data_IF_286556001197
#
_entry.id   IF_286556001197
#
_cell.length_a   1.000
_cell.length_b   1.000
_cell.length_c   1.000
_cell.angle_alpha   90.00
_cell.angle_beta   90.00
_cell.angle_gamma   90.00
#
_symmetry.space_group_name_H-M   'P 1'
#
loop_
_entity.id
_entity.type
_entity.pdbx_description
1 polymer ?
#
# COMPACT_ATOMS: atom_id res chain seq x y z
N UNK A 1 -15.01 -16.56 15.81
CA UNK A 1 -14.64 -15.08 16.24
C UNK A 1 -14.15 -14.31 15.32
N UNK A 2 -13.44 -14.61 14.38
CA UNK A 2 -12.79 -13.11 13.56
C UNK A 2 -13.78 -13.00 12.66
N UNK A 3 -14.65 -13.67 12.42
CA UNK A 3 -16.38 -12.55 11.60
C UNK A 3 -16.67 -11.85 11.79
N UNK A 4 -17.27 -11.87 13.89
CA UNK A 4 -17.83 -11.50 14.48
C UNK A 4 -17.19 -9.78 14.11
N UNK A 5 -15.86 -9.80 14.24
CA UNK A 5 -14.68 -8.45 14.50
C UNK A 5 -14.62 -7.36 13.37
N UNK A 6 -15.41 -8.21 11.88
CA UNK A 6 -15.24 -7.73 10.85
C UNK A 6 -16.35 -6.33 10.27
N UNK A 7 -15.70 -5.99 10.16
CA UNK A 7 -16.88 -4.45 9.65
C UNK A 7 -17.11 -4.51 8.38
N UNK A 8 -18.49 -4.96 7.64
CA UNK A 8 -18.83 -4.96 6.19
C UNK A 8 -19.04 -3.55 5.93
N UNK A 9 -18.67 -2.89 4.94
CA UNK A 9 -18.54 -1.59 4.20
C UNK A 9 -20.04 -1.76 3.59
N UNK A 10 -20.79 -0.39 3.24
CA UNK A 10 -22.20 -0.38 3.56
C UNK A 10 -22.20 -0.31 1.87
N UNK A 11 -21.33 0.01 1.37
CA UNK A 11 -21.41 -0.03 -0.32
C UNK A 11 -20.93 -0.81 -1.16
N UNK A 12 -19.90 -1.64 -0.71
CA UNK A 12 -19.34 -2.49 -0.81
C UNK A 12 -19.19 -3.83 -0.05
N UNK A 13 -20.58 -4.56 -0.48
CA UNK A 13 -20.57 -5.51 0.80
C UNK A 13 -19.28 -6.58 0.90
N UNK A 14 -18.84 -6.44 -0.57
CA UNK A 14 -17.39 -7.34 -0.50
C UNK A 14 -16.39 -6.90 0.17
N UNK A 15 -15.99 -5.78 0.74
CA UNK A 15 -14.98 -4.99 1.51
C UNK A 15 -15.38 -4.95 2.85
N UNK A 16 -14.49 -5.74 3.84
CA UNK A 16 -14.64 -5.37 5.15
C UNK A 16 -13.17 -5.17 5.68
N UNK A 17 -13.55 -4.41 7.05
CA UNK A 17 -12.22 -4.48 7.62
C UNK A 17 -12.51 -5.04 8.93
N UNK A 18 -10.78 -5.51 9.85
CA UNK A 18 -10.85 -6.37 10.40
C UNK A 18 -9.83 -4.86 11.11
N UNK A 19 -10.82 -4.12 12.47
CA UNK A 19 -9.81 -2.80 13.05
C UNK A 19 -8.55 -3.55 13.98
N UNK A 20 -7.60 -3.14 14.16
CA UNK A 20 -6.75 -3.64 15.10
C UNK A 20 -6.80 -2.67 16.22
N UNK A 21 -7.08 -3.10 17.60
CA UNK A 21 -7.21 -2.79 19.02
C UNK A 21 -6.19 -1.46 19.08
N UNK A 22 -6.53 -0.30 18.84
CA UNK A 22 -6.07 0.84 19.28
C UNK A 22 -5.25 0.98 21.20
N UNK A 23 -5.63 0.38 21.96
CA UNK A 23 -5.76 0.75 23.46
C UNK A 23 -5.07 -0.71 23.91
N UNK A 24 -4.07 -1.75 23.62
CA UNK A 24 -3.30 -2.70 23.63
C UNK A 24 -1.43 -2.22 23.51
N UNK A 25 -0.72 -2.48 24.24
CA UNK A 25 0.38 -2.92 23.64
C UNK A 25 1.06 -3.41 22.32
N UNK A 26 1.90 -2.50 21.75
CA UNK A 26 2.18 -2.83 20.47
C UNK A 26 2.76 -4.03 20.33
N UNK A 27 3.12 -4.69 21.20
CA UNK A 27 3.55 -6.31 21.51
C UNK A 27 2.34 -7.12 21.70
N UNK A 28 0.88 -6.76 21.39
CA UNK A 28 0.19 -7.72 22.11
C UNK A 28 -0.47 -8.53 20.95
N UNK A 29 0.33 -8.86 19.64
CA UNK A 29 0.35 -9.97 18.11
C UNK A 29 1.57 -10.11 18.11
N UNK A 30 2.12 -11.17 17.89
CA UNK A 30 3.01 -12.01 17.49
C UNK A 30 3.19 -12.06 16.18
N UNK A 31 4.10 -12.23 15.21
CA UNK A 31 4.08 -12.74 13.84
C UNK A 31 3.48 -14.06 13.65
N UNK A 32 3.55 -15.19 14.68
CA UNK A 32 3.34 -16.01 14.53
C UNK A 32 1.58 -16.55 14.53
N UNK A 33 0.64 -15.36 15.02
CA UNK A 33 -0.68 -15.07 15.63
C UNK A 33 -1.15 -14.57 14.15
N UNK A 34 -0.16 -13.42 13.88
CA UNK A 34 -0.98 -12.81 12.57
C UNK A 34 -0.47 -13.49 11.75
N UNK A 35 0.27 -15.08 10.87
CA UNK A 35 0.18 -15.88 10.25
C UNK A 35 -1.23 -16.66 10.45
N UNK A 36 -1.31 -17.24 11.73
CA UNK A 36 -2.92 -17.98 12.21
C UNK A 36 -3.67 -17.08 11.42
N UNK A 37 -4.16 -15.62 11.92
CA UNK A 37 -5.42 -14.89 11.37
C UNK A 37 -5.20 -14.76 10.00
N UNK A 38 -4.35 -14.96 9.27
CA UNK A 38 -4.40 -14.43 7.82
C UNK A 38 -4.53 -16.05 6.77
N UNK A 39 -4.22 -17.15 7.48
CA UNK A 39 -4.22 -18.44 6.96
C UNK A 39 -6.03 -18.53 7.41
N UNK A 40 -6.55 -17.99 8.19
CA UNK A 40 -8.08 -18.10 8.39
C UNK A 40 -8.71 -16.93 7.22
N UNK A 41 -7.96 -16.15 6.77
CA UNK A 41 -9.13 -15.15 6.49
C UNK A 41 -8.96 -15.24 4.66
N UNK A 42 -7.55 -15.89 4.82
CA UNK A 42 -7.67 -17.07 3.24
C UNK A 42 -8.37 -17.87 3.31
N UNK A 43 -8.82 -18.30 3.39
CA UNK A 43 -10.74 -19.38 3.44
C UNK A 43 -11.96 -18.82 2.52
N UNK A 44 -11.79 -17.26 3.00
CA UNK A 44 -12.53 -16.06 2.85
C UNK A 44 -12.66 -15.14 1.98
N UNK A 45 -11.42 -14.76 1.89
CA UNK A 45 -10.85 -13.38 1.23
C UNK A 45 -10.06 -13.84 -0.02
N UNK A 46 -10.30 -13.53 -1.28
CA UNK A 46 -9.34 -13.61 -2.60
C UNK A 46 -8.32 -12.57 -2.07
N UNK A 47 -8.64 -11.01 -1.57
CA UNK A 47 -7.15 -10.48 -1.24
C UNK A 47 -6.88 -9.73 0.09
N UNK A 48 -6.25 -9.73 0.95
CA UNK A 48 -6.18 -9.54 1.86
C UNK A 48 -4.99 -8.48 2.54
N UNK A 49 -5.67 -6.75 2.48
CA UNK A 49 -4.63 -5.89 2.98
C UNK A 49 -4.15 -5.78 3.97
N UNK A 50 -2.54 -5.57 4.38
CA UNK A 50 -2.37 -5.18 5.46
C UNK A 50 -1.57 -3.99 5.57
N UNK A 51 -2.09 -3.23 6.28
CA UNK A 51 -1.98 -1.70 5.97
C UNK A 51 -0.79 -1.48 7.64
N UNK A 52 0.38 -1.39 6.93
CA UNK A 52 1.28 -1.39 7.65
C UNK A 52 1.83 -0.43 8.45
N UNK A 53 2.31 0.11 9.82
CA UNK A 53 2.45 1.27 10.79
C UNK A 53 3.39 1.51 9.58
N UNK A 54 4.14 3.35 9.50
CA UNK A 54 5.12 3.64 9.67
C UNK A 54 6.42 2.97 10.71
N UNK A 55 7.67 2.64 9.96
CA UNK A 55 8.67 2.17 11.25
C UNK A 55 8.86 0.62 10.60
N UNK A 56 9.67 0.28 11.50
CA UNK A 56 10.11 -0.65 11.34
C UNK A 56 10.31 -1.79 12.62
N UNK A 57 9.43 -1.14 13.24
CA UNK A 57 8.98 -1.84 14.50
C UNK A 57 8.04 -3.49 14.65
N UNK A 58 7.56 -3.91 15.75
CA UNK A 58 7.18 -5.13 15.70
C UNK A 58 5.54 -5.06 14.54
N UNK A 59 5.02 -3.78 14.42
CA UNK A 59 3.93 -4.04 13.22
C UNK A 59 4.77 -3.91 12.01
N UNK A 60 5.59 -3.81 11.59
CA UNK A 60 5.87 -3.79 10.54
C UNK A 60 6.44 -5.62 10.19
N UNK A 61 7.01 -6.23 11.41
CA UNK A 61 7.20 -7.40 11.26
C UNK A 61 5.93 -8.37 11.11
N UNK A 62 4.94 -8.22 12.30
CA UNK A 62 3.75 -8.47 11.91
C UNK A 62 2.76 -8.75 10.71
N UNK A 63 3.20 -7.74 10.20
CA UNK A 63 2.84 -7.19 8.90
C UNK A 63 3.68 -8.26 7.51
N UNK A 64 4.71 -8.16 7.59
CA UNK A 64 5.61 -9.05 6.71
C UNK A 64 5.44 -10.56 6.93
N UNK A 65 5.45 -11.06 7.91
CA UNK A 65 5.15 -12.40 8.61
C UNK A 65 3.89 -12.91 7.73
N UNK A 66 2.90 -12.09 7.96
CA UNK A 66 1.40 -12.66 7.29
C UNK A 66 1.71 -12.35 5.64
N UNK A 67 2.38 -11.44 4.95
CA UNK A 67 2.18 -11.18 3.53
C UNK A 67 2.69 -11.70 2.26
N UNK A 68 2.02 -12.33 1.43
CA UNK A 68 3.28 -12.93 0.14
C UNK A 68 3.74 -11.58 -0.93
N UNK A 69 3.62 -10.64 -0.77
CA UNK A 69 3.45 -9.34 -1.38
C UNK A 69 3.20 -8.26 -0.63
N UNK A 70 4.59 -7.72 -0.95
CA UNK A 70 4.30 -6.30 -0.18
C UNK A 70 4.37 -5.19 -1.61
N UNK A 71 3.76 -3.96 -1.41
CA UNK A 71 3.53 -2.76 -1.90
C UNK A 71 4.21 -1.91 -1.08
N UNK A 72 5.10 -1.08 -1.44
CA UNK A 72 6.02 0.08 -1.01
C UNK A 72 5.81 1.80 -1.65
N UNK A 73 5.08 1.78 -0.77
CA UNK A 73 4.46 3.38 -1.15
C UNK A 73 5.37 4.35 -0.39
N UNK A 74 6.02 5.25 -1.76
CA UNK A 74 6.74 6.42 -1.48
C UNK A 74 6.50 7.52 -1.87
N UNK A 75 6.75 8.99 -1.64
CA UNK A 75 7.02 9.63 -2.63
C UNK A 75 8.56 10.40 -3.36
N UNK A 76 8.03 11.03 -4.15
CA UNK A 76 9.91 11.44 -4.71
C UNK A 76 10.55 12.41 -4.08
N UNK A 77 10.74 12.57 -2.77
CA UNK A 77 11.47 12.98 -2.06
C UNK A 77 12.63 12.59 -1.66
N UNK A 78 13.64 12.57 -1.48
CA UNK A 78 14.86 12.61 -1.07
C UNK A 78 14.73 11.85 0.51
N UNK A 79 14.13 12.20 0.97
CA UNK A 79 14.08 11.89 2.73
C UNK A 79 13.61 10.16 2.59
N UNK A 80 12.24 10.68 1.68
CA UNK A 80 11.15 9.31 1.75
C UNK A 80 11.63 8.29 0.74
N UNK A 81 12.68 8.64 -0.13
CA UNK A 81 13.37 7.34 -1.19
C UNK A 81 14.14 6.38 0.13
N UNK A 82 15.18 7.29 0.80
CA UNK A 82 15.49 6.75 1.13
C UNK A 82 15.03 6.24 2.57
N UNK A 83 14.06 5.99 2.81
CA UNK A 83 13.31 5.36 4.30
C UNK A 83 12.77 4.07 3.15
N UNK A 84 12.22 4.90 2.00
CA UNK A 84 11.42 3.22 0.91
C UNK A 84 13.31 2.32 0.64
N UNK A 85 14.07 2.97 0.25
CA UNK A 85 15.25 1.90 -0.03
C UNK A 85 15.54 1.26 1.44
N UNK A 86 15.42 1.77 2.52
CA UNK A 86 15.68 0.59 3.49
C UNK A 86 14.88 -0.41 3.69
N UNK A 87 13.99 0.03 3.54
CA UNK A 87 12.13 -1.23 3.71
C UNK A 87 12.02 -1.90 2.54
N UNK A 88 12.85 -1.63 1.25
CA UNK A 88 12.99 -2.77 0.64
C UNK A 88 14.47 -3.53 1.26
N UNK A 89 15.31 -3.17 1.36
CA UNK A 89 15.80 -3.95 2.09
C UNK A 89 16.12 -4.97 2.88
N UNK A 90 15.36 -4.57 3.82
CA UNK A 90 14.68 -5.43 5.06
C UNK A 90 13.23 -6.22 4.37
N UNK A 91 12.74 -6.16 3.53
CA UNK A 91 11.56 -7.03 3.49
C UNK A 91 12.89 -7.92 2.29
N UNK A 92 13.74 -7.69 1.12
CA UNK A 92 14.51 -8.92 1.07
C UNK A 92 15.93 -9.62 1.48
N UNK A 93 15.56 -9.00 3.11
CA UNK A 93 16.36 -9.66 3.95
C UNK A 93 15.29 -10.79 4.93
N UNK A 94 13.94 -10.55 4.52
CA UNK A 94 12.87 -11.40 5.05
C UNK A 94 12.60 -12.17 4.17
N UNK A 95 13.32 -12.35 2.88
CA UNK A 95 13.01 -13.70 1.59
C UNK A 95 11.48 -13.18 0.98
N UNK A 96 10.85 -11.91 1.25
CA UNK A 96 10.02 -10.94 0.59
C UNK A 96 10.23 -11.26 -0.91
N UNK A 97 9.10 -12.34 -1.76
CA UNK A 97 9.64 -12.75 -2.94
C UNK A 97 8.99 -11.41 -3.75
N UNK A 98 8.00 -10.62 -3.78
CA UNK A 98 7.37 -9.85 -4.59
C UNK A 98 7.25 -8.48 -3.88
N UNK A 99 8.28 -7.79 -4.10
CA UNK A 99 8.20 -6.21 -4.17
C UNK A 99 7.14 -5.28 -5.28
N UNK A 100 6.65 -4.40 -4.98
CA UNK A 100 5.94 -3.62 -6.32
C UNK A 100 6.13 -2.22 -5.67
N UNK A 101 6.21 -1.40 -6.18
CA UNK A 101 6.26 -0.06 -6.02
C UNK A 101 5.27 1.09 -6.19
N UNK A 102 4.73 1.85 -5.57
CA UNK A 102 4.00 2.97 -5.62
C UNK A 102 4.54 4.30 -5.50
N UNK A 103 4.29 5.02 -6.72
CA UNK A 103 5.12 6.51 -6.09
C UNK A 103 3.81 7.22 -5.87
N UNK A 104 3.96 7.95 -4.65
CA UNK A 104 2.35 8.81 -4.38
C UNK A 104 2.92 10.56 -4.30
N UNK A 105 1.57 11.02 -4.58
CA UNK A 105 2.06 12.65 -4.39
C UNK A 105 3.29 13.05 -5.71
N UNK A 106 3.05 12.70 -6.45
CA UNK A 106 3.76 12.97 -7.75
C UNK A 106 2.92 14.05 -8.22
N UNK A 107 4.38 15.65 -8.08
CA UNK A 107 4.20 16.38 -8.95
C UNK A 107 5.22 16.74 -10.03
N UNK A 108 3.52 16.75 -10.91
CA UNK A 108 4.97 16.84 -12.47
C UNK A 108 4.83 18.45 -12.87
N UNK A 109 4.46 19.42 -12.53
CA UNK A 109 5.30 20.81 -12.33
C UNK A 109 6.32 20.79 -11.97
N UNK A 110 6.35 20.00 -10.56
CA UNK A 110 7.92 20.16 -10.40
C UNK A 110 8.79 19.04 -10.94
N UNK A 111 8.32 18.37 -11.54
CA UNK A 111 9.26 17.35 -12.01
C UNK A 111 9.80 17.85 -13.63
N UNK A 112 8.92 18.41 -14.26
CA UNK A 112 9.30 19.88 -15.26
C UNK A 112 10.26 20.46 -15.31
N UNK A 113 10.26 21.07 -13.79
CA UNK A 113 11.27 22.30 -13.30
C UNK A 113 12.40 21.57 -13.29
N UNK A 114 12.70 20.08 -13.11
CA UNK A 114 13.97 19.57 -11.95
C UNK A 114 13.52 19.77 -10.74
N UNK A 115 12.75 20.11 -10.18
CA UNK A 115 12.61 20.60 -8.52
C UNK A 115 12.00 19.07 -8.15
N UNK A 116 11.33 17.88 -8.47
CA UNK A 116 11.32 16.76 -8.54
C UNK A 116 11.75 15.65 -9.04
N UNK A 117 12.33 14.78 -8.39
CA UNK A 117 12.38 13.39 -8.96
C UNK A 117 11.51 13.05 -9.78
N UNK A 118 11.47 12.61 -10.79
CA UNK A 118 10.58 11.79 -11.85
C UNK A 118 10.48 10.10 -11.76
N UNK A 119 9.46 9.57 -11.94
CA UNK A 119 9.37 7.94 -11.50
C UNK A 119 10.45 7.08 -11.84
N UNK A 120 10.97 7.47 -13.21
CA UNK A 120 12.03 6.48 -13.54
C UNK A 120 13.34 6.89 -12.82
N UNK A 121 13.40 7.93 -11.90
CA UNK A 121 14.56 8.41 -11.17
C UNK A 121 14.49 7.09 -9.83
N UNK A 122 13.51 7.33 -9.52
CA UNK A 122 12.77 7.25 -8.28
C UNK A 122 12.99 5.16 -8.73
N UNK A 123 12.44 4.86 -9.38
CA UNK A 123 12.47 2.92 -9.65
C UNK A 123 14.00 2.72 -9.89
N UNK A 124 14.78 3.38 -10.78
CA UNK A 124 15.94 3.13 -10.97
C UNK A 124 17.05 2.77 -9.43
N UNK A 125 16.71 4.40 -8.44
CA UNK A 125 17.20 4.04 -7.36
C UNK A 125 16.91 2.85 -6.18
N UNK A 126 15.51 2.65 -6.59
CA UNK A 126 15.11 1.69 -4.76
C UNK A 126 14.78 -0.05 -5.67
N UNK A 127 15.23 -0.03 -7.60
CA UNK A 127 15.53 -1.42 -7.81
C UNK A 127 14.56 -2.08 -7.82
N UNK A 128 12.96 -2.15 -8.00
CA UNK A 128 12.01 -2.69 -7.51
C UNK A 128 10.77 -2.51 -8.72
N UNK A 129 9.92 -3.35 -9.21
CA UNK A 129 9.19 -2.71 -10.20
C UNK A 129 8.01 -2.07 -9.63
N UNK A 130 7.86 -0.95 -10.76
CA UNK A 130 6.53 0.14 -10.94
C UNK A 130 5.73 -0.24 -10.89
N UNK A 131 4.29 -0.50 -10.34
CA UNK A 131 2.55 -0.80 -10.43
C UNK A 131 2.08 0.74 -10.51
N UNK A 132 2.60 1.58 -9.93
CA UNK A 132 1.54 3.23 -10.55
C UNK A 132 2.24 4.08 -9.75
N UNK A 133 2.15 5.32 -10.53
CA UNK A 133 1.96 6.76 -9.63
C UNK A 133 0.58 7.44 -9.65
N UNK A 134 0.74 8.11 -8.29
CA UNK A 134 -0.45 8.83 -8.15
C UNK A 134 -0.23 10.10 -8.01
N UNK A 135 -0.97 10.79 -8.68
CA UNK A 135 -0.17 12.85 -8.67
C UNK A 135 -1.08 13.31 -7.48
N UNK A 136 -0.27 14.12 -6.94
CA UNK A 136 -0.51 15.18 -6.01
C UNK A 136 -1.79 16.01 -6.36
N UNK A 137 -3.12 15.10 -5.98
CA UNK A 137 -4.46 15.75 -6.31
C UNK A 137 -5.19 16.45 -5.23
N UNK A 138 -5.53 17.50 -4.75
CA UNK A 138 -6.70 17.80 -3.79
C UNK A 138 -7.71 17.31 -3.55
N UNK A 139 -8.28 16.41 -4.78
CA UNK A 139 -9.47 15.77 -4.88
C UNK A 139 -9.64 14.48 -3.79
N UNK A 140 -8.53 14.19 -3.85
CA UNK A 140 -7.94 12.92 -3.04
C UNK A 140 -8.35 13.13 -1.42
N UNK A 141 -7.36 14.50 -0.77
CA UNK A 141 -7.85 15.16 0.50
C UNK A 141 -9.39 15.43 0.29
N UNK A 142 -10.37 16.07 -0.48
CA UNK A 142 -11.61 16.30 -0.59
C UNK A 142 -12.22 15.56 -0.53
N UNK A 143 -12.30 14.38 -1.36
CA UNK A 143 -12.97 12.62 -0.79
C UNK A 143 -13.05 12.15 0.53
N UNK A 144 -11.68 12.38 0.74
CA UNK A 144 -11.29 11.39 2.06
C UNK A 144 -11.95 12.34 3.17
N UNK A 145 -12.07 13.54 2.90
CA UNK A 145 -12.60 14.57 4.18
C UNK A 145 -14.01 14.01 4.34
N UNK A 146 -14.88 13.74 2.87
CA UNK A 146 -16.10 12.83 2.93
C UNK A 146 -16.11 11.79 3.37
N UNK A 147 -15.30 11.01 3.75
CA UNK A 147 -15.78 9.47 3.83
C UNK A 147 -15.89 8.77 2.43
N UNK A 148 -15.51 9.09 1.46
CA UNK A 148 -15.63 8.88 0.04
C UNK A 148 -14.73 8.15 -0.90
N UNK A 149 -14.45 7.59 -1.30
CA UNK A 149 -13.48 6.91 -2.31
C UNK A 149 -12.71 7.39 -3.67
N UNK A 150 -12.06 7.41 -3.75
CA UNK A 150 -12.01 8.58 -5.30
C UNK A 150 -11.38 7.59 -6.37
N UNK A 151 -11.23 6.14 -5.85
CA UNK A 151 -11.08 5.02 -6.77
C UNK A 151 -12.43 5.19 -7.26
N UNK A 152 -12.29 5.16 -8.26
CA UNK A 152 -13.43 4.82 -9.66
C UNK A 152 -13.85 5.75 -10.01
N UNK A 153 -13.71 7.18 -9.67
CA UNK A 153 -14.06 7.97 -10.12
C UNK A 153 -13.31 8.64 -11.31
N UNK A 154 -14.10 9.57 -12.50
CA UNK A 154 -13.56 9.71 -13.32
C UNK A 154 -12.61 10.93 -13.38
N UNK A 155 -11.52 10.77 -12.71
CA UNK A 155 -10.51 11.90 -12.12
C UNK A 155 -9.04 10.99 -12.83
N UNK A 156 -7.86 12.03 -12.88
CA UNK A 156 -6.66 11.34 -12.99
C UNK A 156 -6.50 10.50 -11.72
N UNK A 157 -6.27 10.77 -10.57
CA UNK A 157 -6.12 10.01 -9.63
C UNK A 157 -7.00 9.24 -9.65
N UNK A 158 -8.00 9.02 -9.50
CA UNK A 158 -8.83 7.80 -10.06
C UNK A 158 -8.88 6.56 -10.80
N UNK A 159 -8.02 7.10 -12.07
CA UNK A 159 -7.74 6.16 -13.04
C UNK A 159 -6.51 5.61 -12.40
N UNK A 160 -5.61 6.67 -11.60
CA UNK A 160 -4.31 5.59 -11.28
C UNK A 160 -4.45 4.73 -10.35
N UNK A 161 -5.04 4.76 -9.25
CA UNK A 161 -5.69 3.53 -8.72
C UNK A 161 -6.31 2.56 -9.45
N UNK A 162 -6.96 2.71 -9.89
CA UNK A 162 -7.84 1.43 -11.34
C UNK A 162 -6.56 1.26 -11.63
N UNK A 163 -5.73 1.35 -12.14
CA UNK A 163 -5.00 0.94 -13.13
C UNK A 163 -4.01 0.34 -11.98
N UNK A 164 -3.77 0.92 -11.08
CA UNK A 164 -2.67 -0.01 -9.50
C UNK A 164 -3.36 -1.14 -9.53
N UNK A 165 -4.70 -1.24 -9.38
CA UNK A 165 -5.26 -2.09 -8.98
C UNK A 165 -5.46 -3.35 -9.90
N UNK A 166 -5.59 -3.35 -11.21
CA UNK A 166 -5.41 -4.12 -12.28
C UNK A 166 -3.92 -5.19 -12.51
N UNK A 167 -3.19 -3.92 -12.36
CA UNK A 167 -1.70 -4.49 -12.49
C UNK A 167 -1.46 -5.59 -11.14
N UNK A 168 -2.23 -5.09 -9.75
CA UNK A 168 -1.92 -6.15 -9.24
C UNK A 168 -3.03 -7.44 -9.21
N UNK A 169 -3.78 -7.48 -10.41
CA UNK A 169 -4.51 -8.34 -11.10
C UNK A 169 -4.07 -9.05 -11.81
N UNK A 170 -2.85 -8.23 -12.30
CA UNK A 170 -2.27 -9.11 -13.21
C UNK A 170 -2.26 -8.88 -14.78
N UNK A 171 -3.08 -7.86 -14.82
CA UNK A 171 -3.34 -6.53 -16.02
C UNK A 171 -1.71 -6.25 -16.66
N UNK A 172 -1.40 -6.24 -17.62
CA UNK A 172 -0.54 -5.43 -18.62
C UNK A 172 -0.83 -4.12 -19.07
N UNK A 173 -1.22 -3.00 -18.00
CA UNK A 173 -1.24 -1.87 -18.75
C UNK A 173 0.17 -1.00 -18.35
N UNK A 174 0.12 0.12 -19.59
CA UNK A 174 1.49 0.93 -20.04
C UNK A 174 1.40 1.73 -18.38
N UNK A 175 2.49 2.51 -17.86
CA UNK A 175 2.40 3.23 -16.74
C UNK A 175 2.36 4.61 -17.49
N UNK A 176 1.05 5.39 -17.81
CA UNK A 176 0.84 6.29 -18.52
C UNK A 176 0.90 7.74 -17.21
#
# INVERSE_FOLDING_TARGET
RIRQALIKDKKYPDLCLLPSAQTRDKDAVTPEQMVELINELREEFDYILLDCPAGIEQGFKNAVAGADRALVVTTPEVSAIRDADRIVGLLEANEMKRIDLIVNRLRVDMVKRGDMMNVDDVTEILAVNLIGAVPDDEQIVISTNKGEPLAGSNTISGNAYIDICRRILGDSIPLT
#
